data_IF_664108676180
#
_entry.id   IF_664108676180
#
_cell.length_a   1.000
_cell.length_b   1.000
_cell.length_c   1.000
_cell.angle_alpha   90.00
_cell.angle_beta   90.00
_cell.angle_gamma   90.00
#
_symmetry.space_group_name_H-M   'P 1'
#
loop_
_entity.id
_entity.type
_entity.pdbx_description
1 polymer ?
#
# COMPACT_ATOMS: atom_id res chain seq x y z
N UNK A 1 11.84 23.27 11.58
CA UNK A 1 11.81 24.52 10.28
C UNK A 1 10.71 24.27 9.70
N UNK A 2 10.00 25.44 9.83
CA UNK A 2 8.69 25.86 8.94
C UNK A 2 9.02 27.23 8.42
N UNK A 3 8.50 27.30 7.13
CA UNK A 3 9.11 28.62 6.33
C UNK A 3 7.26 29.07 5.86
N UNK A 4 7.03 30.37 6.66
CA UNK A 4 5.73 30.60 6.25
C UNK A 4 5.87 31.34 4.86
N UNK A 5 4.88 31.45 4.06
CA UNK A 5 4.34 32.22 2.93
C UNK A 5 3.52 32.74 2.72
N UNK A 6 3.51 33.50 2.31
CA UNK A 6 1.72 34.70 2.29
C UNK A 6 1.81 35.07 1.29
N UNK A 7 0.51 34.83 0.14
CA UNK A 7 0.39 35.44 -1.29
C UNK A 7 0.00 36.86 -0.89
N UNK A 8 0.06 37.76 -1.79
CA UNK A 8 0.45 39.36 -1.13
C UNK A 8 -1.34 39.82 -1.90
N UNK A 9 -1.66 39.18 -2.58
CA UNK A 9 -3.25 39.69 -3.50
C UNK A 9 -4.35 38.81 -2.68
N UNK A 10 -3.83 37.69 -2.65
CA UNK A 10 -4.62 36.02 -2.23
C UNK A 10 -4.78 35.66 -0.86
N UNK A 11 -5.73 35.58 0.41
CA UNK A 11 -5.80 35.03 1.24
C UNK A 11 -5.04 33.75 1.50
N UNK A 12 -4.10 33.11 1.05
CA UNK A 12 -3.76 32.10 0.86
C UNK A 12 -2.64 32.00 2.02
N UNK A 13 -2.30 30.86 3.14
CA UNK A 13 -0.95 30.80 3.54
C UNK A 13 -0.37 29.46 3.55
N UNK A 14 0.57 29.31 2.49
CA UNK A 14 1.79 27.92 2.93
C UNK A 14 2.64 27.73 3.80
N UNK A 15 2.75 26.93 4.36
CA UNK A 15 4.04 26.41 4.90
C UNK A 15 4.82 25.03 4.83
N UNK A 16 6.07 25.70 4.61
CA UNK A 16 6.99 24.45 3.68
C UNK A 16 7.24 23.85 5.23
N UNK A 17 7.19 22.92 5.56
CA UNK A 17 8.27 22.14 7.02
C UNK A 17 9.36 21.22 6.17
N UNK A 18 9.82 21.42 7.20
CA UNK A 18 10.81 20.64 7.51
C UNK A 18 11.62 19.90 8.55
N UNK A 19 11.93 18.60 8.34
CA UNK A 19 12.61 18.63 9.92
C UNK A 19 13.69 17.24 9.28
N UNK A 20 14.85 17.26 10.04
CA UNK A 20 15.97 16.28 9.78
C UNK A 20 15.62 15.46 10.73
N UNK A 21 15.88 13.80 10.25
CA UNK A 21 16.22 12.99 10.86
C UNK A 21 17.75 12.83 10.90
N UNK A 22 18.37 13.14 11.93
CA UNK A 22 19.82 13.30 12.17
C UNK A 22 20.60 11.79 12.40
N UNK A 23 20.08 10.89 13.37
CA UNK A 23 20.43 9.52 12.80
C UNK A 23 20.42 8.75 11.63
N UNK A 24 19.85 9.12 10.49
CA UNK A 24 18.99 8.25 9.55
C UNK A 24 19.92 9.31 8.30
N UNK A 25 20.28 10.18 8.79
CA UNK A 25 20.55 11.45 7.39
C UNK A 25 19.62 11.30 6.48
N UNK A 26 18.42 11.93 6.90
CA UNK A 26 17.29 11.83 6.07
C UNK A 26 16.74 13.40 6.76
N UNK A 27 16.17 14.20 5.18
CA UNK A 27 15.26 15.51 5.75
C UNK A 27 13.40 14.71 5.01
N UNK A 28 12.96 15.21 6.03
CA UNK A 28 11.66 15.26 5.80
C UNK A 28 10.54 16.45 5.87
N UNK A 29 9.77 16.16 4.35
CA UNK A 29 9.18 17.37 3.80
C UNK A 29 7.43 17.13 3.60
N UNK A 30 6.98 18.49 4.12
CA UNK A 30 5.48 18.03 3.42
C UNK A 30 5.11 19.92 3.71
N UNK A 31 3.97 19.87 3.24
CA UNK A 31 3.55 21.21 2.71
C UNK A 31 2.09 21.33 3.52
N UNK A 32 1.77 22.28 4.01
CA UNK A 32 0.04 22.70 4.71
C UNK A 32 -0.25 23.82 4.08
N UNK A 33 -1.19 23.86 3.22
CA UNK A 33 -1.99 25.00 2.42
C UNK A 33 -3.10 25.24 3.65
N UNK A 34 -3.44 26.70 3.91
CA UNK A 34 -4.65 27.14 4.57
C UNK A 34 -5.08 28.20 3.66
N UNK A 35 -6.32 28.32 4.15
CA UNK A 35 -7.36 29.39 3.61
C UNK A 35 -7.69 30.12 4.66
N UNK A 36 -7.07 31.54 4.67
CA UNK A 36 -6.71 32.31 5.82
C UNK A 36 -8.25 33.39 4.96
N UNK A 37 -8.78 32.77 3.84
CA UNK A 37 -10.06 34.25 3.37
C UNK A 37 -11.09 33.66 3.77
N UNK A 38 -12.35 34.43 3.30
CA UNK A 38 -13.53 34.30 3.85
C UNK A 38 -14.67 32.91 2.55
N UNK A 39 -13.97 32.57 1.45
CA UNK A 39 -14.30 31.74 0.31
C UNK A 39 -13.46 30.82 0.34
N UNK A 40 -14.62 29.88 -0.19
CA UNK A 40 -13.34 28.17 -0.26
C UNK A 40 -12.49 28.58 -1.78
N UNK A 41 -11.25 27.64 -1.64
CA UNK A 41 -10.32 27.78 -2.62
C UNK A 41 -10.11 26.15 -3.11
N UNK A 42 -9.60 26.08 -4.31
CA UNK A 42 -10.07 24.78 -4.76
C UNK A 42 -8.53 24.90 -5.69
N UNK A 43 -7.41 23.60 -5.26
CA UNK A 43 -6.53 22.76 -5.16
C UNK A 43 -6.29 22.09 -6.10
N UNK A 44 -5.71 22.54 -7.16
CA UNK A 44 -5.81 21.29 -8.33
C UNK A 44 -4.40 20.76 -8.14
N UNK A 45 -3.26 21.22 -7.97
CA UNK A 45 -2.16 20.97 -7.53
C UNK A 45 -1.25 21.10 -6.71
N UNK A 46 -0.73 20.22 -5.58
CA UNK A 46 -0.33 20.39 -4.19
C UNK A 46 1.14 19.39 -3.69
N UNK A 47 2.26 19.13 -4.35
CA UNK A 47 3.36 18.54 -4.12
C UNK A 47 4.00 18.99 -2.74
N UNK A 48 4.07 17.62 -2.21
CA UNK A 48 5.05 17.26 -0.96
C UNK A 48 6.57 18.52 -0.72
N UNK A 49 6.81 17.80 -2.29
CA UNK A 49 8.37 17.76 -2.08
C UNK A 49 9.04 18.56 -3.38
N UNK A 50 9.94 19.36 -3.69
CA UNK A 50 10.94 19.61 -4.69
C UNK A 50 12.39 19.75 -4.25
N UNK A 51 13.02 18.75 -4.41
CA UNK A 51 14.58 18.16 -4.22
C UNK A 51 15.05 18.87 -5.38
N UNK A 52 16.12 19.97 -4.92
CA UNK A 52 17.29 20.65 -6.36
C UNK A 52 18.21 19.88 -5.62
N UNK A 53 18.59 19.15 -6.51
CA UNK A 53 20.57 18.42 -7.07
C UNK A 53 21.05 19.55 -7.29
N UNK A 54 22.82 19.61 -6.92
CA UNK A 54 23.79 20.14 -7.07
C UNK A 54 24.38 20.13 -8.71
N UNK A 55 24.67 21.33 -9.23
CA UNK A 55 24.72 21.49 -10.48
C UNK A 55 26.01 20.79 -10.78
N UNK A 56 26.49 19.41 -10.81
CA UNK A 56 27.47 18.56 -11.07
C UNK A 56 27.76 18.31 -12.56
N UNK A 57 26.96 18.72 -13.45
CA UNK A 57 26.73 17.85 -14.56
C UNK A 57 25.14 16.37 -14.83
N UNK A 58 25.26 15.97 -15.78
CA UNK A 58 24.83 14.78 -16.38
C UNK A 58 24.09 13.96 -14.87
N UNK A 59 22.75 13.51 -14.51
CA UNK A 59 22.61 12.71 -14.00
C UNK A 59 21.88 11.41 -14.39
N UNK A 60 21.73 9.77 -13.27
CA UNK A 60 21.34 9.00 -14.08
C UNK A 60 20.14 8.51 -12.81
N UNK A 61 18.69 8.64 -13.58
CA UNK A 61 17.83 8.27 -12.59
C UNK A 61 17.69 6.69 -12.07
N UNK A 62 17.21 6.29 -11.20
CA UNK A 62 17.09 4.59 -10.75
C UNK A 62 15.90 4.84 -10.35
N UNK A 63 14.52 3.54 -10.39
CA UNK A 63 13.43 3.66 -10.22
C UNK A 63 13.08 2.24 -10.38
N UNK A 64 12.13 2.11 -9.95
CA UNK A 64 11.25 0.63 -9.81
C UNK A 64 10.15 0.35 -10.95
N UNK A 65 10.43 -0.18 -12.02
CA UNK A 65 9.09 -0.30 -12.79
C UNK A 65 8.38 -1.73 -12.63
N UNK A 66 7.25 -2.02 -13.44
CA UNK A 66 6.64 -3.80 -13.60
C UNK A 66 5.31 -3.39 -13.58
N UNK A 67 4.72 -4.43 -13.64
CA UNK A 67 3.38 -5.04 -13.47
C UNK A 67 2.81 -6.41 -12.55
N UNK A 68 1.61 -6.38 -12.71
CA UNK A 68 1.34 -7.17 -11.43
C UNK A 68 2.04 -9.25 -11.88
N UNK A 69 2.50 -9.89 -11.28
CA UNK A 69 3.35 -10.71 -11.16
C UNK A 69 4.61 -10.30 -11.97
N UNK A 70 5.36 -9.25 -11.81
CA UNK A 70 6.37 -9.01 -12.24
C UNK A 70 6.68 -7.60 -11.81
N UNK A 71 6.16 -7.39 -10.43
CA UNK A 71 7.00 -6.13 -9.88
C UNK A 71 8.24 -5.76 -9.45
N UNK A 72 7.93 -4.63 -9.22
CA UNK A 72 10.07 -3.87 -8.58
C UNK A 72 10.67 -4.04 -9.47
N UNK A 73 11.37 -4.02 -11.28
CA UNK A 73 11.67 -4.47 -12.11
C UNK A 73 12.42 -3.16 -11.54
N UNK A 74 14.02 -2.99 -11.43
CA UNK A 74 15.00 -2.16 -11.37
C UNK A 74 15.78 -1.36 -13.14
N UNK A 75 15.16 0.27 -12.96
CA UNK A 75 15.43 0.48 -14.52
C UNK A 75 16.47 2.05 -13.49
N UNK A 76 17.71 1.90 -14.73
CA UNK A 76 18.37 3.02 -14.59
C UNK A 76 18.30 3.79 -16.19
N UNK A 77 18.62 5.06 -15.98
CA UNK A 77 18.25 5.89 -17.30
C UNK A 77 18.95 7.01 -16.86
N UNK A 78 19.69 7.74 -18.16
CA UNK A 78 20.42 8.97 -18.13
C UNK A 78 19.07 9.87 -17.81
N UNK A 79 18.77 11.21 -17.36
CA UNK A 79 18.21 12.20 -17.62
C UNK A 79 19.10 13.02 -18.35
N UNK A 80 17.84 13.75 -19.19
CA UNK A 80 18.12 14.91 -20.74
C UNK A 80 17.01 15.68 -20.21
N UNK A 81 17.45 16.64 -20.83
CA UNK A 81 16.38 17.74 -21.07
C UNK A 81 14.74 17.18 -21.08
N UNK A 82 14.08 18.20 -20.43
CA UNK A 82 12.83 17.89 -19.73
C UNK A 82 12.06 16.94 -19.07
N UNK A 83 11.20 15.96 -19.03
CA UNK A 83 11.04 15.62 -17.50
C UNK A 83 10.37 14.22 -18.27
N UNK A 84 11.32 13.44 -16.94
CA UNK A 84 10.52 12.12 -16.75
C UNK A 84 9.43 12.13 -15.74
N UNK A 85 8.20 11.28 -15.94
CA UNK A 85 6.98 11.43 -14.95
C UNK A 85 6.89 9.73 -14.85
N UNK A 86 6.93 9.58 -13.16
CA UNK A 86 6.74 8.31 -12.85
C UNK A 86 5.19 8.46 -11.84
N UNK A 87 4.24 7.86 -11.83
CA UNK A 87 3.22 7.94 -11.66
C UNK A 87 2.26 6.79 -11.46
N UNK A 88 1.38 7.17 -10.02
CA UNK A 88 -0.31 6.08 -10.02
C UNK A 88 -1.55 6.99 -10.41
N UNK A 89 -2.52 6.29 -11.09
CA UNK A 89 -3.61 7.07 -10.92
C UNK A 89 -4.73 6.07 -10.88
N UNK A 90 -4.34 4.87 -9.79
CA UNK A 90 -5.13 3.85 -9.58
C UNK A 90 -5.60 3.53 -8.17
N UNK A 91 -5.67 4.70 -7.34
CA UNK A 91 -6.01 4.51 -6.03
C UNK A 91 -4.84 3.78 -4.89
N UNK A 92 -4.11 3.24 -5.34
CA UNK A 92 -2.73 2.76 -4.91
C UNK A 92 -1.60 3.11 -5.20
N UNK A 93 -0.31 2.68 -5.05
CA UNK A 93 1.12 2.43 -5.29
C UNK A 93 1.49 2.82 -6.85
N UNK A 94 0.59 1.05 -6.82
CA UNK A 94 0.52 0.71 -8.42
C UNK A 94 1.81 -0.59 -8.52
N UNK A 95 1.57 -1.53 -9.36
CA UNK A 95 2.35 -2.83 -9.63
C UNK A 95 3.81 -2.14 -10.65
N UNK A 96 2.90 -0.71 -11.54
CA UNK A 96 4.16 -0.17 -12.54
C UNK A 96 4.98 0.84 -12.00
N UNK A 97 4.92 1.28 -11.00
CA UNK A 97 6.10 2.19 -10.28
C UNK A 97 5.66 1.94 -8.77
N UNK A 98 6.96 2.60 -8.21
CA UNK A 98 6.80 2.70 -6.66
C UNK A 98 7.23 4.35 -7.09
N UNK A 99 6.57 5.50 -5.63
CA UNK A 99 6.99 6.51 -5.30
C UNK A 99 8.58 6.84 -4.64
N UNK A 100 9.76 5.98 -5.41
CA UNK A 100 11.26 5.80 -4.84
C UNK A 100 11.87 6.65 -6.47
N UNK A 101 13.20 6.95 -5.26
CA UNK A 101 13.67 7.51 -6.92
C UNK A 101 15.25 6.93 -5.91
N UNK A 102 16.66 6.57 -6.85
CA UNK A 102 17.51 7.26 -6.34
C UNK A 102 18.42 7.97 -7.88
N UNK A 103 19.03 8.71 -7.45
CA UNK A 103 19.87 9.62 -8.40
C UNK A 103 21.37 9.55 -8.02
N UNK A 104 22.10 9.14 -9.42
CA UNK A 104 23.79 8.81 -9.10
C UNK A 104 24.05 9.83 -10.40
N UNK A 105 25.77 10.09 -10.76
CA UNK A 105 26.06 10.77 -11.72
C UNK A 105 26.73 9.74 -12.47
N UNK A 106 25.71 8.53 -12.55
CA UNK A 106 26.39 7.21 -13.64
C UNK A 106 27.27 6.38 -12.90
N UNK A 107 27.96 6.54 -12.07
CA UNK A 107 29.55 6.13 -12.19
C UNK A 107 28.89 5.37 -10.25
N UNK A 108 28.03 5.24 -9.85
CA UNK A 108 27.63 4.63 -8.46
C UNK A 108 27.61 3.57 -8.52
N UNK A 109 27.93 2.08 -7.97
CA UNK A 109 27.63 1.35 -7.38
C UNK A 109 26.98 0.74 -6.23
N UNK A 110 26.98 -0.64 -6.07
CA UNK A 110 26.19 -1.03 -4.56
C UNK A 110 27.07 -0.53 -3.58
N UNK A 111 28.54 -0.16 -3.19
CA UNK A 111 29.59 0.41 -2.16
C UNK A 111 29.93 1.91 -2.23
N UNK A 112 29.89 2.18 -3.74
CA UNK A 112 30.91 3.65 -3.85
C UNK A 112 30.13 4.73 -4.77
N UNK A 113 30.31 5.98 -4.41
CA UNK A 113 29.45 6.82 -5.24
C UNK A 113 28.55 7.76 -4.46
N UNK A 114 28.14 9.21 -5.13
CA UNK A 114 27.50 9.82 -4.65
C UNK A 114 26.09 9.30 -5.29
N UNK A 115 24.94 9.34 -3.98
CA UNK A 115 23.50 8.85 -4.69
C UNK A 115 22.76 9.72 -3.80
N UNK A 116 22.32 10.57 -4.07
CA UNK A 116 20.46 11.11 -3.73
C UNK A 116 19.70 10.57 -3.88
N UNK A 117 18.77 10.56 -3.25
CA UNK A 117 17.52 9.14 -2.62
C UNK A 117 16.62 9.47 -2.45
N UNK A 118 15.19 9.60 -2.38
CA UNK A 118 14.18 9.79 -1.76
C UNK A 118 12.71 9.11 -2.06
N UNK A 119 12.04 9.21 -1.40
CA UNK A 119 10.49 8.54 -0.76
C UNK A 119 9.07 9.23 -1.04
N UNK A 120 8.12 8.90 -1.06
CA UNK A 120 6.40 9.27 -0.24
C UNK A 120 5.93 8.36 0.32
N UNK A 121 5.42 8.73 1.26
CA UNK A 121 4.83 8.29 2.28
C UNK A 121 2.86 7.97 2.20
N UNK A 122 2.46 7.93 0.90
CA UNK A 122 1.51 7.69 0.70
C UNK A 122 1.11 6.70 -0.42
N UNK A 123 0.14 6.04 0.07
CA UNK A 123 -0.84 4.53 -0.63
C UNK A 123 -1.63 4.69 -1.64
N UNK A 124 -2.07 6.23 -2.29
CA UNK A 124 -2.73 6.30 -3.14
C UNK A 124 -1.91 6.86 -4.78
N UNK A 125 -3.16 7.58 -5.19
CA UNK A 125 -2.30 8.02 -6.77
C UNK A 125 -1.27 9.25 -6.02
N UNK A 126 -0.26 9.18 -6.95
CA UNK A 126 1.17 9.99 -6.81
C UNK A 126 1.84 10.15 -7.74
N UNK A 127 2.65 11.56 -8.01
CA UNK A 127 3.54 11.83 -8.64
C UNK A 127 5.03 11.99 -8.40
N UNK A 128 5.89 11.26 -9.21
CA UNK A 128 7.08 12.05 -9.58
C UNK A 128 7.72 12.62 -10.85
N UNK A 129 8.05 13.93 -10.49
CA UNK A 129 8.61 14.33 -11.55
C UNK A 129 10.28 14.78 -11.41
N UNK A 130 10.65 13.95 -12.75
CA UNK A 130 12.75 14.13 -12.86
C UNK A 130 12.82 14.84 -13.80
N UNK A 131 12.90 16.24 -13.45
CA UNK A 131 13.04 17.03 -14.61
C UNK A 131 15.38 17.95 -14.60
N UNK A 132 15.18 17.67 -16.22
CA UNK A 132 16.38 18.61 -16.18
C UNK A 132 16.08 20.07 -17.06
N UNK A 133 16.08 21.34 -16.70
CA UNK A 133 15.62 22.19 -17.41
C UNK A 133 16.69 22.49 -17.88
N UNK A 134 16.36 23.70 -19.29
CA UNK A 134 16.99 24.09 -20.37
C UNK A 134 17.83 24.74 -20.01
N UNK A 135 18.37 25.35 -18.42
CA UNK A 135 19.25 25.87 -17.61
C UNK A 135 20.50 24.79 -17.19
N UNK A 136 19.51 23.41 -17.61
CA UNK A 136 20.67 22.37 -16.87
C UNK A 136 20.79 21.98 -15.13
N UNK A 137 19.56 22.82 -14.40
CA UNK A 137 19.37 22.46 -13.22
C UNK A 137 18.63 21.28 -13.12
N UNK A 138 18.96 20.38 -11.79
CA UNK A 138 18.20 18.90 -12.48
C UNK A 138 17.51 19.01 -10.83
N UNK A 139 16.36 18.47 -10.77
CA UNK A 139 15.02 18.60 -9.99
C UNK A 139 14.11 17.11 -9.88
N UNK A 140 13.82 16.92 -8.99
CA UNK A 140 13.12 15.98 -8.38
C UNK A 140 11.72 16.67 -7.79
N UNK A 141 11.03 16.36 -8.06
CA UNK A 141 9.31 16.99 -8.05
C UNK A 141 8.46 16.01 -6.98
N UNK A 142 7.29 15.24 -6.00
CA UNK A 142 7.01 14.19 -5.54
C UNK A 142 5.77 14.95 -4.41
N UNK A 143 4.81 14.17 -4.91
CA UNK A 143 3.61 14.36 -3.60
C UNK A 143 2.62 14.04 -4.67
N UNK A 144 1.23 14.35 -4.37
CA UNK A 144 -0.14 13.65 -5.15
C UNK A 144 -0.14 14.20 -6.37
N UNK A 145 -0.27 12.81 -7.18
CA UNK A 145 -1.07 13.03 -8.13
C UNK A 145 -2.58 14.15 -8.69
N UNK A 146 -1.70 14.90 -9.31
CA UNK A 146 -2.57 16.08 -10.11
C UNK A 146 -3.83 15.58 -11.09
N UNK A 147 -3.44 14.52 -11.97
CA UNK A 147 -4.92 13.58 -12.28
C UNK A 147 -5.91 13.72 -12.00
N UNK A 148 -6.49 14.38 -12.40
CA UNK A 148 -8.19 14.41 -11.64
C UNK A 148 -8.44 14.62 -10.36
N UNK A 149 -7.47 15.67 -10.33
CA UNK A 149 -7.44 16.21 -8.40
C UNK A 149 -7.91 17.36 -8.74
N UNK A 150 -8.79 17.36 -7.38
CA UNK A 150 -9.28 18.84 -6.79
C UNK A 150 -9.73 18.54 -5.28
N UNK A 151 -9.28 19.85 -4.50
CA UNK A 151 -9.29 19.89 -3.21
C UNK A 151 -10.20 21.26 -2.75
N UNK A 152 -11.36 21.22 -2.28
CA UNK A 152 -12.19 22.26 -1.94
C UNK A 152 -11.70 22.95 -0.80
N UNK A 153 -11.03 23.61 -0.15
CA UNK A 153 -10.60 24.30 0.96
C UNK A 153 -11.19 25.16 1.64
N UNK A 154 -11.88 24.65 2.37
CA UNK A 154 -13.02 25.74 2.98
C UNK A 154 -12.37 27.06 3.87
N UNK A 155 -13.12 28.60 4.06
CA UNK A 155 -12.45 29.15 5.30
C UNK A 155 -11.53 28.32 5.77
N UNK A 156 -10.38 29.00 6.36
CA UNK A 156 -9.76 28.12 7.64
C UNK A 156 -9.80 27.17 7.70
N UNK A 157 -9.53 26.57 7.23
CA UNK A 157 -9.39 24.98 6.95
C UNK A 157 -8.22 24.83 5.85
N UNK A 158 -7.25 23.44 6.35
CA UNK A 158 -5.72 23.29 6.02
C UNK A 158 -5.98 21.72 5.22
N UNK A 159 -5.15 22.05 4.19
CA UNK A 159 -4.43 21.09 3.55
C UNK A 159 -3.43 20.63 4.09
N UNK A 160 -3.56 19.26 4.44
CA UNK A 160 -1.86 18.84 4.08
C UNK A 160 -1.42 17.99 3.81
N UNK A 161 -0.37 17.64 2.39
CA UNK A 161 0.20 17.31 1.81
C UNK A 161 0.99 15.65 2.76
N UNK A 162 0.82 14.13 1.83
CA UNK A 162 1.82 13.41 2.53
C UNK A 162 3.20 14.38 2.47
N UNK A 163 4.06 13.09 3.36
CA UNK A 163 5.07 13.55 3.74
C UNK A 163 5.87 12.76 2.62
N UNK A 164 7.19 13.39 2.23
CA UNK A 164 8.67 13.26 1.26
C UNK A 164 9.66 13.20 2.07
N UNK A 165 10.62 12.49 2.20
CA UNK A 165 11.73 11.85 2.61
C UNK A 165 12.99 11.64 1.49
N UNK A 166 14.25 12.63 1.73
CA UNK A 166 14.83 12.58 0.62
C UNK A 166 16.39 12.22 1.57
N UNK A 167 17.44 11.97 1.03
CA UNK A 167 18.97 11.91 1.86
C UNK A 167 20.06 11.65 0.86
N UNK A 168 21.28 11.76 0.94
CA UNK A 168 22.35 11.54 0.04
C UNK A 168 23.36 11.29 1.32
N UNK A 169 24.29 9.73 0.16
CA UNK A 169 25.42 9.63 0.90
C UNK A 169 26.06 9.01 -0.53
N UNK A 170 27.43 9.46 0.28
CA UNK A 170 28.54 9.02 -0.73
C UNK A 170 28.95 7.71 -1.25
N UNK A 171 28.19 6.36 -0.30
CA UNK A 171 28.70 4.94 -0.40
C UNK A 171 27.64 4.16 -1.21
N UNK A 172 27.34 4.68 -2.36
CA UNK A 172 26.62 4.10 -3.21
C UNK A 172 25.08 3.93 -2.81
N UNK A 173 24.70 2.94 -3.43
CA UNK A 173 22.86 2.32 -3.53
C UNK A 173 23.14 1.59 -2.03
N UNK A 174 23.59 0.74 -1.83
CA UNK A 174 23.49 -0.27 -0.62
C UNK A 174 23.69 0.90 0.55
N UNK A 175 24.31 1.78 0.67
CA UNK A 175 24.40 2.31 2.00
C UNK A 175 23.21 3.25 1.57
N UNK A 176 22.11 3.98 0.46
CA UNK A 176 21.24 4.56 0.35
C UNK A 176 19.97 3.79 1.18
N UNK A 177 19.76 2.76 0.24
CA UNK A 177 18.96 1.38 0.47
C UNK A 177 19.26 0.94 1.97
N UNK A 178 19.90 1.03 2.88
CA UNK A 178 19.99 0.40 4.69
C UNK A 178 20.12 2.09 5.08
N UNK A 179 19.96 3.09 4.73
CA UNK A 179 19.65 4.35 5.13
C UNK A 179 18.16 4.03 5.78
N UNK A 180 17.31 3.46 4.36
CA UNK A 180 16.00 3.70 4.57
C UNK A 180 14.93 2.79 5.03
N UNK A 181 15.89 1.26 5.10
CA UNK A 181 15.84 -0.18 5.90
C UNK A 181 15.57 0.55 7.27
N UNK A 182 17.34 1.20 7.46
CA UNK A 182 17.18 1.47 8.92
C UNK A 182 15.95 2.88 9.61
N UNK A 183 15.76 3.53 8.72
CA UNK A 183 14.43 4.50 8.76
C UNK A 183 13.34 3.82 9.22
N UNK A 184 12.80 3.15 8.23
CA UNK A 184 11.78 2.32 8.31
C UNK A 184 11.45 1.60 9.57
N UNK A 185 12.39 0.83 9.66
CA UNK A 185 12.38 -0.47 10.51
C UNK A 185 12.39 0.55 12.33
N UNK A 186 12.93 1.55 12.40
CA UNK A 186 13.20 2.71 13.87
C UNK A 186 11.55 3.21 13.83
N UNK A 187 11.27 4.27 12.50
CA UNK A 187 10.08 5.24 12.74
C UNK A 187 9.15 4.57 12.30
N UNK A 188 8.60 3.72 10.90
CA UNK A 188 7.91 3.57 10.44
C UNK A 188 6.94 2.09 10.82
N UNK A 189 7.58 1.26 10.87
CA UNK A 189 6.93 -0.25 11.54
C UNK A 189 6.94 -0.19 12.87
N UNK A 190 4.94 -0.27 12.98
CA UNK A 190 4.72 -0.59 14.31
C UNK A 190 4.91 -1.14 15.31
N UNK A 191 5.74 -2.94 14.72
CA UNK A 191 5.68 -3.90 15.61
C UNK A 191 7.22 -4.02 15.12
N UNK A 192 8.15 -2.74 15.07
CA UNK A 192 9.76 -2.84 14.95
C UNK A 192 10.84 -3.85 15.57
N UNK A 193 10.42 -4.53 16.66
CA UNK A 193 10.88 -5.43 17.19
C UNK A 193 10.49 -7.05 16.83
N UNK A 194 9.63 -7.36 15.87
CA UNK A 194 9.04 -8.96 16.04
C UNK A 194 9.72 -9.24 14.94
N UNK A 195 10.29 -10.52 15.34
CA UNK A 195 10.75 -11.35 14.22
C UNK A 195 9.35 -12.66 14.01
N UNK A 196 9.14 -12.19 12.94
CA UNK A 196 7.95 -12.87 11.86
C UNK A 196 7.62 -14.27 11.89
N UNK A 197 7.11 -14.62 12.37
CA UNK A 197 6.75 -15.78 12.05
C UNK A 197 7.16 -17.14 10.28
N UNK A 198 7.24 -18.24 11.13
CA UNK A 198 7.51 -19.41 9.59
C UNK A 198 5.65 -19.66 9.14
N UNK A 199 5.18 -19.21 7.86
CA UNK A 199 3.95 -18.69 7.95
C UNK A 199 3.29 -19.85 6.89
N UNK A 200 2.85 -20.46 6.79
CA UNK A 200 1.74 -21.64 5.83
C UNK A 200 0.69 -20.79 5.54
N UNK A 201 -0.02 -20.57 4.10
CA UNK A 201 -0.97 -20.17 3.67
C UNK A 201 -1.55 -20.80 2.80
N UNK A 202 -2.91 -20.94 2.85
CA UNK A 202 -3.46 -22.04 2.07
C UNK A 202 -4.52 -21.93 0.26
N UNK A 203 -3.89 -20.38 0.08
CA UNK A 203 -4.15 -20.15 -1.34
C UNK A 203 -3.91 -21.15 -2.29
N UNK A 204 -2.39 -21.27 -2.63
CA UNK A 204 -1.86 -21.82 -3.38
C UNK A 204 -1.77 -23.49 -3.33
N UNK A 205 -2.38 -24.31 -2.48
CA UNK A 205 -3.20 -25.65 -1.93
C UNK A 205 -4.19 -25.84 -1.93
N UNK A 206 -4.97 -25.26 -1.83
CA UNK A 206 -6.65 -24.91 -1.74
C UNK A 206 -7.33 -24.20 -2.35
N UNK A 207 -7.25 -22.99 -2.71
CA UNK A 207 -7.65 -21.92 -3.37
C UNK A 207 -8.94 -22.04 -2.97
N UNK A 208 -10.28 -21.53 -3.47
CA UNK A 208 -11.64 -21.71 -2.63
C UNK A 208 -12.08 -22.44 -1.62
N UNK A 209 -11.56 -23.42 -2.20
CA UNK A 209 -12.11 -25.04 -1.29
C UNK A 209 -11.80 -25.11 -0.11
N UNK A 210 -11.81 -24.08 0.68
CA UNK A 210 -11.73 -24.06 2.42
C UNK A 210 -12.89 -24.80 3.12
N UNK A 211 -12.63 -25.65 4.25
CA UNK A 211 -13.62 -25.62 5.34
C UNK A 211 -12.83 -26.57 6.65
N UNK A 212 -13.57 -26.83 7.91
CA UNK A 212 -12.94 -27.11 8.71
C UNK A 212 -12.60 -28.35 8.62
N UNK A 213 -12.57 -29.27 7.85
CA UNK A 213 -11.57 -30.80 8.06
C UNK A 213 -10.63 -30.76 6.96
N UNK A 214 -10.79 -29.97 5.46
CA UNK A 214 -9.36 -29.55 4.66
C UNK A 214 -8.42 -28.97 5.68
N UNK A 215 -9.09 -28.07 6.11
CA UNK A 215 -7.63 -27.28 7.27
C UNK A 215 -7.23 -27.43 7.95
N UNK A 216 -8.14 -28.57 9.06
CA UNK A 216 -7.12 -28.92 10.24
C UNK A 216 -6.34 -30.04 9.42
N UNK A 217 -6.71 -30.61 8.65
CA UNK A 217 -5.42 -31.44 8.23
C UNK A 217 -4.77 -30.79 7.32
N UNK A 218 -4.16 -30.36 6.70
CA UNK A 218 -3.17 -28.70 6.71
C UNK A 218 -2.86 -28.51 7.81
N UNK A 219 -3.11 -28.09 8.66
CA UNK A 219 -2.70 -27.51 9.69
C UNK A 219 -1.63 -28.62 10.63
N UNK A 220 -2.39 -30.11 10.77
CA UNK A 220 -1.43 -31.03 11.10
C UNK A 220 -0.37 -31.25 10.06
N UNK A 221 -0.26 -31.45 8.92
CA UNK A 221 0.66 -30.87 8.17
C UNK A 221 1.93 -30.33 8.47
N UNK A 222 1.13 -28.51 8.42
CA UNK A 222 1.88 -27.51 8.60
C UNK A 222 2.72 -27.36 9.82
N UNK A 223 2.07 -27.77 10.67
CA UNK A 223 2.69 -28.22 12.64
C UNK A 223 3.86 -28.91 12.42
N UNK A 224 3.61 -30.30 12.14
CA UNK A 224 4.73 -31.35 11.65
C UNK A 224 6.02 -31.20 10.83
N UNK A 225 5.96 -29.67 9.86
CA UNK A 225 6.79 -29.23 9.13
C UNK A 225 7.43 -27.90 10.16
N UNK A 226 7.24 -27.88 11.52
CA UNK A 226 7.58 -26.59 12.02
C UNK A 226 7.10 -25.40 11.51
N UNK A 227 6.00 -25.28 10.99
CA UNK A 227 5.25 -23.63 10.50
C UNK A 227 4.90 -23.43 12.21
N UNK A 228 4.68 -21.72 12.29
CA UNK A 228 4.63 -21.19 13.56
C UNK A 228 3.55 -20.18 13.29
N UNK A 229 2.77 -20.16 12.09
CA UNK A 229 1.61 -19.26 11.73
C UNK A 229 0.91 -20.04 10.63
N UNK A 230 -0.79 -20.21 10.81
CA UNK A 230 -1.21 -21.12 9.76
C UNK A 230 -2.41 -19.89 9.65
N UNK A 231 -2.36 -19.39 7.91
CA UNK A 231 -3.12 -18.78 7.15
C UNK A 231 -4.32 -19.07 6.34
N UNK A 232 -5.28 -19.15 7.00
CA UNK A 232 -6.51 -19.15 5.80
C UNK A 232 -6.44 -17.98 4.81
N UNK A 233 -6.54 -18.44 3.70
CA UNK A 233 -6.24 -17.34 2.64
C UNK A 233 -8.22 -16.90 2.06
N UNK A 234 -8.49 -16.73 0.69
CA UNK A 234 -9.85 -16.42 0.29
C UNK A 234 -10.88 -17.83 0.19
N UNK A 235 -11.92 -17.86 0.54
CA UNK A 235 -12.87 -18.70 0.32
C UNK A 235 -13.61 -18.99 2.01
N UNK A 236 -13.10 -18.51 2.70
CA UNK A 236 -14.15 -19.00 4.33
C UNK A 236 -15.19 -18.08 4.53
N UNK A 237 -15.96 -17.22 3.84
CA UNK A 237 -16.49 -16.49 4.34
C UNK A 237 -17.72 -16.67 3.60
N UNK A 238 -19.70 -15.85 3.66
CA UNK A 238 -20.86 -16.65 3.43
C UNK A 238 -20.51 -16.41 1.88
N UNK A 239 -20.95 -17.02 1.39
CA UNK A 239 -21.30 -17.53 -0.14
C UNK A 239 -20.28 -17.24 -1.01
N UNK A 240 -18.75 -17.86 0.09
CA UNK A 240 -17.50 -17.47 -1.26
C UNK A 240 -17.03 -19.13 -1.63
N UNK A 241 -17.25 -19.38 -3.06
CA UNK A 241 -16.99 -20.70 -3.22
C UNK A 241 -16.32 -20.32 -4.80
N UNK A 242 -16.12 -19.03 -5.61
CA UNK A 242 -15.76 -18.33 -6.49
C UNK A 242 -15.33 -17.07 -6.44
N UNK A 243 -14.39 -16.73 -6.95
CA UNK A 243 -14.12 -15.28 -7.15
C UNK A 243 -15.74 -14.15 -7.94
N UNK A 244 -16.86 -14.98 -7.82
CA UNK A 244 -18.45 -13.94 -8.27
C UNK A 244 -18.57 -13.99 -7.46
N UNK A 245 -18.96 -14.04 -6.07
CA UNK A 245 -19.70 -13.94 -5.07
C UNK A 245 -18.67 -13.70 -4.07
N UNK A 246 -19.63 -13.08 -2.63
CA UNK A 246 -19.24 -13.17 -1.31
C UNK A 246 -18.45 -12.11 -0.97
N UNK A 247 -17.71 -11.25 -1.41
CA UNK A 247 -17.22 -10.20 -1.06
C UNK A 247 -18.02 -8.63 -0.86
N UNK A 248 -17.81 -8.64 0.65
CA UNK A 248 -18.60 -7.92 1.91
C UNK A 248 -18.96 -8.42 2.44
N UNK A 249 -19.37 -9.69 2.68
CA UNK A 249 -20.40 -10.75 3.53
C UNK A 249 -19.34 -11.67 4.24
N UNK A 250 -18.43 -10.24 5.40
CA UNK A 250 -17.51 -10.76 6.18
C UNK A 250 -18.45 -11.79 7.35
N UNK A 251 -19.21 -12.69 7.65
CA UNK A 251 -18.52 -13.87 8.31
C UNK A 251 -18.32 -15.56 7.79
N UNK A 252 -18.28 -16.45 8.67
CA UNK A 252 -18.09 -17.86 8.23
C UNK A 252 -19.45 -18.37 7.79
N UNK A 253 -19.15 -18.80 6.30
CA UNK A 253 -19.99 -19.69 5.47
C UNK A 253 -20.46 -20.81 6.08
N UNK A 254 -21.48 -20.57 6.68
CA UNK A 254 -22.33 -22.35 7.41
C UNK A 254 -21.98 -23.66 6.82
N UNK A 255 -21.88 -23.79 5.76
CA UNK A 255 -21.75 -24.81 5.47
C UNK A 255 -20.52 -25.40 4.91
N UNK A 256 -19.51 -24.48 5.43
CA UNK A 256 -17.71 -24.79 5.48
C UNK A 256 -17.72 -25.19 6.80
N UNK A 257 -18.38 -23.81 7.44
CA UNK A 257 -17.94 -23.43 9.04
C UNK A 257 -19.19 -23.43 9.79
N UNK A 258 -19.49 -24.76 10.13
CA UNK A 258 -21.13 -24.90 10.41
C UNK A 258 -20.77 -24.26 12.08
N UNK A 259 -20.27 -24.06 12.91
CA UNK A 259 -19.77 -23.93 14.17
C UNK A 259 -19.07 -23.05 14.10
N UNK A 260 -18.90 -22.08 13.29
CA UNK A 260 -17.71 -20.55 13.20
C UNK A 260 -16.58 -20.99 13.16
N UNK A 261 -15.46 -19.93 12.75
CA UNK A 261 -14.40 -20.42 12.59
C UNK A 261 -13.27 -20.99 13.71
N UNK A 262 -14.07 -20.97 14.87
CA UNK A 262 -13.26 -20.85 16.29
C UNK A 262 -13.11 -23.04 16.47
N UNK A 263 -13.61 -24.24 16.22
CA UNK A 263 -13.40 -25.16 15.93
C UNK A 263 -11.47 -25.41 15.00
N UNK A 264 -11.52 -24.62 14.14
CA UNK A 264 -10.45 -24.88 13.12
C UNK A 264 -9.28 -24.12 13.98
N UNK A 265 -9.87 -22.63 14.59
CA UNK A 265 -9.25 -21.96 15.48
C UNK A 265 -8.34 -22.61 16.86
N UNK A 266 -9.24 -23.41 17.41
CA UNK A 266 -8.72 -24.10 18.51
C UNK A 266 -7.73 -25.30 18.05
N UNK A 267 -8.06 -25.95 17.24
CA UNK A 267 -7.40 -27.17 16.26
C UNK A 267 -5.92 -26.58 16.41
N UNK A 268 -5.50 -25.51 15.59
CA UNK A 268 -4.33 -24.80 14.65
C UNK A 268 -3.62 -24.28 16.42
N UNK A 269 -3.93 -23.41 17.75
CA UNK A 269 -3.48 -23.23 18.69
C UNK A 269 -3.17 -24.90 19.37
N UNK A 270 -4.24 -25.60 19.39
CA UNK A 270 -3.58 -27.30 20.13
C UNK A 270 -2.54 -27.28 19.32
N UNK A 271 -2.12 -27.38 17.88
CA UNK A 271 -0.67 -27.98 17.76
C UNK A 271 0.04 -26.88 17.58
N UNK A 272 -0.11 -25.73 18.57
CA UNK A 272 1.26 -24.75 18.68
C UNK A 272 1.42 -23.83 18.00
N UNK A 273 0.34 -23.47 16.67
CA UNK A 273 0.59 -22.33 15.76
C UNK A 273 -0.70 -21.07 16.18
N UNK A 274 -0.33 -19.82 15.76
CA UNK A 274 -1.29 -19.14 15.59
C UNK A 274 -1.74 -19.26 14.20
N UNK A 275 -3.23 -18.83 14.42
CA UNK A 275 -4.23 -18.67 13.50
C UNK A 275 -4.17 -16.72 12.68
N UNK A 276 -4.48 -17.33 11.48
CA UNK A 276 -4.12 -15.94 10.57
C UNK A 276 -5.79 -16.29 9.75
N UNK A 277 -6.01 -14.93 8.89
CA UNK A 277 -7.05 -14.72 8.38
C UNK A 277 -6.86 -13.67 7.06
N UNK A 278 -7.32 -14.16 5.90
CA UNK A 278 -7.73 -13.01 4.59
C UNK A 278 -8.74 -12.36 4.44
N UNK A 279 -8.47 -10.95 3.92
CA UNK A 279 -9.75 -10.14 3.90
C UNK A 279 -9.56 -9.03 2.84
N UNK A 280 -10.47 -8.49 1.99
CA UNK A 280 -10.43 -8.08 0.77
C UNK A 280 -11.72 -6.86 1.08
N UNK A 281 -11.35 -6.12 2.20
CA UNK A 281 -12.46 -5.47 2.64
C UNK A 281 -13.12 -3.81 1.85
N UNK A 282 -12.07 -3.80 0.81
CA UNK A 282 -12.27 -2.76 -0.25
C UNK A 282 -13.17 -2.80 -1.00
N UNK A 283 -13.38 -4.25 -1.11
CA UNK A 283 -14.09 -5.05 -2.50
C UNK A 283 -15.66 -5.39 -2.28
N UNK A 284 -16.20 -5.57 -3.10
CA UNK A 284 -18.05 -5.97 -2.63
C UNK A 284 -18.11 -6.90 -4.53
N UNK A 285 -18.20 -7.71 -4.05
CA UNK A 285 -19.02 -8.60 -5.49
C UNK A 285 -20.34 -8.11 -5.99
N UNK A 286 -21.17 -7.85 -6.99
CA UNK A 286 -22.58 -7.86 -7.23
C UNK A 286 -23.28 -8.91 -6.27
N UNK A 287 -22.94 -9.92 -6.69
CA UNK A 287 -23.54 -11.32 -5.57
C UNK A 287 -22.87 -11.19 -4.70
N UNK A 288 -23.63 -10.22 -3.27
CA UNK A 288 -23.14 -10.11 -2.43
C UNK A 288 -24.46 -9.52 -1.47
N UNK A 289 -24.78 -10.23 -0.09
CA UNK A 289 -25.81 -9.60 0.80
C UNK A 289 -25.96 -7.72 0.95
N UNK A 290 -24.42 -7.92 1.65
CA UNK A 290 -23.74 -6.20 1.32
C UNK A 290 -24.25 -5.27 -0.06
N UNK A 291 -23.58 -5.65 -0.80
CA UNK A 291 -24.14 -5.13 -2.39
C UNK A 291 -25.61 -4.79 -2.55
N UNK A 292 -26.43 -5.83 -2.45
CA UNK A 292 -27.96 -6.28 -2.70
C UNK A 292 -28.48 -5.01 -1.36
N UNK A 293 -28.13 -4.58 -0.57
CA UNK A 293 -28.88 -3.77 1.11
C UNK A 293 -28.19 -2.47 0.61
N UNK A 294 -26.69 -1.95 -0.01
CA UNK A 294 -26.10 -0.90 -0.35
C UNK A 294 -25.47 -1.10 -1.63
N UNK A 295 -26.54 -0.67 -2.95
CA UNK A 295 -25.57 -0.44 -4.17
C UNK A 295 -25.14 0.94 -4.73
N UNK A 296 -25.05 1.86 -3.36
CA UNK A 296 -25.12 3.15 -3.99
C UNK A 296 -23.61 3.57 -2.80
N UNK A 297 -23.06 2.73 -2.46
CA UNK A 297 -22.03 2.28 -1.32
C UNK A 297 -20.50 1.98 -2.30
N UNK A 298 -20.88 1.94 -3.73
CA UNK A 298 -19.31 1.18 -4.84
C UNK A 298 -19.73 2.81 -5.30
N UNK A 299 -17.87 2.76 -6.44
CA UNK A 299 -17.57 3.73 -6.56
C UNK A 299 -18.14 3.71 -7.88
N UNK A 300 -18.71 4.72 -8.66
CA UNK A 300 -19.23 4.29 -9.89
C UNK A 300 -20.05 6.03 -10.42
N UNK A 301 -20.23 6.05 -11.28
CA UNK A 301 -20.77 6.94 -12.60
C UNK A 301 -22.38 6.55 -12.21
N UNK A 302 -23.43 7.45 -12.19
CA UNK A 302 -25.10 7.42 -12.49
C UNK A 302 -25.03 6.87 -13.89
N UNK A 303 -24.73 7.40 -14.49
CA UNK A 303 -25.39 6.90 -15.93
C UNK A 303 -24.49 6.09 -16.74
N UNK A 304 -23.54 5.35 -16.43
CA UNK A 304 -22.65 4.60 -16.82
C UNK A 304 -22.58 2.67 -15.93
N UNK A 305 -22.41 1.97 -16.69
CA UNK A 305 -22.87 0.64 -16.33
C UNK A 305 -21.28 0.98 -15.51
N UNK A 306 -21.79 0.10 -14.60
CA UNK A 306 -20.94 -0.42 -13.52
C UNK A 306 -19.73 -1.61 -14.10
N UNK A 307 -18.58 -1.43 -14.17
CA UNK A 307 -17.86 -2.09 -15.02
C UNK A 307 -17.02 -2.78 -13.70
N UNK A 308 -17.06 -4.20 -13.63
CA UNK A 308 -16.36 -5.21 -12.56
C UNK A 308 -15.11 -5.65 -13.44
N UNK A 309 -13.69 -5.75 -12.45
CA UNK A 309 -13.04 -6.51 -12.83
C UNK A 309 -12.51 -7.41 -11.85
N UNK A 310 -12.23 -8.23 -11.91
CA UNK A 310 -12.21 -10.00 -11.49
C UNK A 310 -13.53 -9.76 -10.46
N UNK A 311 -15.03 -9.88 -11.09
CA UNK A 311 -16.04 -9.80 -10.77
C UNK A 311 -16.32 -9.07 -9.54
N UNK A 312 -15.44 -7.84 -9.38
CA UNK A 312 -15.43 -6.99 -8.21
C UNK A 312 -15.97 -5.80 -8.69
N UNK A 313 -16.62 -4.63 -7.43
CA UNK A 313 -16.57 -3.54 -7.50
C UNK A 313 -15.87 -3.17 -6.47
N UNK A 314 -15.83 -1.26 -6.01
CA UNK A 314 -14.57 -0.78 -5.03
C UNK A 314 -16.03 -0.39 -3.96
N UNK A 315 -16.14 -0.48 -3.05
CA UNK A 315 -16.23 0.31 -1.69
C UNK A 315 -16.12 1.49 -1.94
N UNK A 316 -16.87 2.69 -1.72
CA UNK A 316 -15.88 4.10 -1.41
C UNK A 316 -15.95 4.47 0.03
N UNK A 317 -14.42 4.06 0.09
CA UNK A 317 -13.98 4.69 1.79
C UNK A 317 -13.45 5.73 1.82
N UNK A 318 -14.40 6.77 1.28
CA UNK A 318 -14.06 8.48 0.68
C UNK A 318 -15.49 8.88 1.60
N UNK A 319 -16.61 7.53 1.80
CA UNK A 319 -18.00 7.58 2.81
C UNK A 319 -17.72 6.95 4.21
N UNK A 320 -17.96 7.67 5.19
CA UNK A 320 -17.99 7.48 6.39
C UNK A 320 -19.04 6.01 6.98
N UNK A 321 -20.25 6.45 6.36
CA UNK A 321 -20.80 5.28 6.78
C UNK A 321 -20.10 3.85 6.39
N UNK A 322 -19.32 3.70 4.78
CA UNK A 322 -18.80 2.09 4.29
C UNK A 322 -17.81 2.22 5.66
N UNK A 323 -17.11 3.20 5.98
CA UNK A 323 -16.02 2.79 6.87
C UNK A 323 -16.17 2.66 8.11
N UNK A 324 -17.21 3.06 8.83
CA UNK A 324 -17.94 2.55 9.67
C UNK A 324 -18.79 0.92 9.60
N UNK A 325 -19.33 0.75 8.65
CA UNK A 325 -19.57 -0.73 8.71
C UNK A 325 -18.37 -1.78 8.51
N UNK A 326 -17.44 -1.41 7.42
CA UNK A 326 -16.05 -2.32 7.65
C UNK A 326 -15.63 -2.41 8.63
N UNK A 327 -15.23 -1.11 9.59
CA UNK A 327 -14.73 -1.32 10.42
C UNK A 327 -15.22 -1.81 11.93
N UNK A 328 -16.57 -2.09 12.15
CA UNK A 328 -17.59 -3.08 12.97
C UNK A 328 -17.50 -4.40 12.64
N UNK A 329 -17.81 -4.76 11.42
CA UNK A 329 -17.32 -6.35 10.85
C UNK A 329 -15.91 -6.70 11.26
N UNK A 330 -15.00 -5.77 10.89
CA UNK A 330 -13.60 -6.46 10.86
C UNK A 330 -13.30 -6.65 12.70
N UNK A 331 -13.83 -5.53 13.66
CA UNK A 331 -13.59 -5.21 14.98
C UNK A 331 -14.18 -6.58 15.58
N UNK A 332 -15.48 -6.79 15.22
CA UNK A 332 -16.33 -8.24 15.62
C UNK A 332 -15.54 -9.22 15.41
N UNK A 333 -14.88 -9.53 14.07
CA UNK A 333 -14.22 -10.66 13.60
C UNK A 333 -12.99 -10.97 14.45
N UNK A 334 -12.44 -10.05 14.89
CA UNK A 334 -11.12 -10.03 15.12
C UNK A 334 -11.19 -10.16 17.53
N UNK A 335 -12.75 -9.44 17.83
CA UNK A 335 -12.72 -9.15 19.56
C UNK A 335 -13.58 -10.88 19.31
N UNK A 336 -13.81 -11.35 18.35
CA UNK A 336 -14.23 -13.42 18.71
C UNK A 336 -13.62 -14.15 18.51
N UNK A 337 -13.01 -14.08 17.61
CA UNK A 337 -11.84 -15.42 17.23
C UNK A 337 -10.43 -15.03 17.60
N UNK A 338 -9.37 -15.73 18.21
CA UNK A 338 -7.94 -15.43 18.37
C UNK A 338 -7.39 -15.74 17.10
N UNK A 339 -7.62 -14.53 16.50
CA UNK A 339 -6.59 -14.03 15.26
C UNK A 339 -5.38 -13.37 15.36
N UNK A 340 -4.38 -13.85 14.92
CA UNK A 340 -3.27 -12.95 15.19
C UNK A 340 -2.45 -12.30 14.03
N UNK A 341 -3.15 -12.39 12.91
CA UNK A 341 -2.40 -12.41 11.48
C UNK A 341 -3.59 -11.70 10.82
N UNK A 342 -3.75 -10.63 10.38
CA UNK A 342 -4.26 -10.83 8.94
C UNK A 342 -4.16 -10.28 7.62
N UNK A 343 -4.45 -10.67 6.70
CA UNK A 343 -3.87 -10.20 5.12
C UNK A 343 -4.65 -9.84 4.77
N UNK A 344 -4.74 -8.22 4.15
CA UNK A 344 -5.69 -7.52 3.86
C UNK A 344 -5.08 -7.06 2.50
N UNK A 345 -6.00 -7.41 1.68
CA UNK A 345 -5.98 -7.76 0.02
C UNK A 345 -6.91 -6.33 -0.41
N UNK A 346 -6.45 -5.98 -1.82
CA UNK A 346 -7.22 -5.26 -2.77
C UNK A 346 -6.64 -5.63 -3.89
N UNK A 347 -7.32 -6.67 -4.63
CA UNK A 347 -7.52 -7.20 -6.22
C UNK A 347 -8.05 -6.51 -7.00
N UNK A 348 -8.33 -4.98 -7.28
CA UNK A 348 -9.14 -4.42 -7.89
C UNK A 348 -8.25 -2.49 -7.78
N UNK A 349 -7.63 -2.11 -9.24
CA UNK A 349 -7.63 -0.63 -9.07
C UNK A 349 -8.55 -0.07 -9.42
N UNK A 350 -8.84 1.21 -9.13
CA UNK A 350 -9.96 2.24 -10.16
C UNK A 350 -10.12 2.27 -11.20
N UNK A 351 -11.29 2.41 -11.94
CA UNK A 351 -11.01 2.47 -13.70
C UNK A 351 -12.09 3.45 -13.63
N UNK A 352 -13.07 4.01 -12.46
CA UNK A 352 -13.91 4.63 -12.73
C UNK A 352 -14.54 5.96 -11.68
N UNK A 353 -13.90 6.35 -11.38
CA UNK A 353 -14.29 7.39 -10.29
C UNK A 353 -15.05 8.34 -9.96
N UNK A 354 -16.26 7.92 -10.15
CA UNK A 354 -17.39 8.30 -9.93
C UNK A 354 -18.23 8.60 -8.56
N UNK A 355 -17.82 9.39 -7.68
CA UNK A 355 -18.32 9.83 -6.69
C UNK A 355 -19.95 10.49 -6.66
N UNK A 356 -20.86 9.65 -6.46
CA UNK A 356 -22.14 10.85 -6.97
C UNK A 356 -22.78 10.73 -5.21
N UNK A 357 -22.94 12.31 -4.97
CA UNK A 357 -23.57 12.72 -4.13
C UNK A 357 -22.04 12.93 -3.33
N UNK A 358 -21.49 13.56 -3.78
CA UNK A 358 -19.73 13.91 -3.04
C UNK A 358 -20.18 15.35 -2.59
N UNK A 359 -19.76 15.83 -0.53
CA UNK A 359 -20.40 16.84 -0.23
C UNK A 359 -19.16 18.14 -0.95
N UNK A 360 -18.11 17.74 -1.38
CA UNK A 360 -17.53 18.92 -1.77
C UNK A 360 -17.60 18.48 -3.38
N UNK A 361 -15.81 18.49 -3.94
CA UNK A 361 -15.84 18.12 -5.22
C UNK A 361 -15.78 16.45 -5.22
N UNK A 362 -16.44 16.08 -6.43
CA UNK A 362 -16.17 14.58 -6.51
C UNK A 362 -14.44 13.96 -7.07
N UNK A 363 -13.93 14.64 -7.21
CA UNK A 363 -12.33 14.48 -7.15
C UNK A 363 -11.51 14.32 -6.21
N UNK A 364 -12.21 14.74 -5.00
CA UNK A 364 -11.68 14.80 -3.82
C UNK A 364 -11.66 13.20 -2.95
N UNK A 365 -12.55 12.04 -4.05
CA UNK A 365 -12.51 10.72 -3.86
C UNK A 365 -10.55 9.99 -3.64
N UNK A 366 -9.81 10.62 -4.49
CA UNK A 366 -8.70 10.55 -4.49
C UNK A 366 -7.44 10.70 -3.37
N UNK A 367 -7.89 11.32 -2.38
CA UNK A 367 -7.17 11.62 -1.22
C UNK A 367 -8.07 11.17 -0.26
N UNK A 368 -9.69 10.89 -0.26
CA UNK A 368 -10.28 11.07 1.18
C UNK A 368 -10.60 9.11 0.90
N UNK A 369 -10.61 8.75 -0.07
CA UNK A 369 -10.73 7.27 0.05
C UNK A 369 -9.26 6.57 1.26
N UNK A 370 -7.95 7.12 0.55
CA UNK A 370 -6.71 7.02 1.19
C UNK A 370 -7.01 7.56 3.24
N UNK A 371 -7.24 8.54 2.97
CA UNK A 371 -7.72 8.89 4.33
C UNK A 371 -8.58 8.16 4.98
N UNK A 372 -9.38 7.23 4.34
CA UNK A 372 -10.69 5.88 5.32
C UNK A 372 -10.21 5.47 5.37
N UNK A 373 -9.37 4.63 4.28
CA UNK A 373 -8.99 3.21 4.62
C UNK A 373 -7.76 3.68 5.55
N UNK A 374 -6.76 4.36 5.90
CA UNK A 374 -6.49 4.70 7.25
C UNK A 374 -6.54 5.14 8.36
N UNK A 375 -8.01 5.48 8.34
CA UNK A 375 -8.72 5.56 9.48
C UNK A 375 -9.42 3.84 9.86
N UNK A 376 -9.80 3.42 8.67
CA UNK A 376 -10.36 2.30 9.40
C UNK A 376 -9.24 1.22 9.69
N UNK A 377 -8.33 1.28 8.84
CA UNK A 377 -6.99 0.22 9.33
C UNK A 377 -6.63 1.16 10.78
N UNK A 378 -5.98 1.78 10.96
CA UNK A 378 -5.10 2.47 11.54
C UNK A 378 -6.43 2.49 13.03
N UNK A 379 -7.34 2.26 13.22
CA UNK A 379 -8.31 1.97 14.53
C UNK A 379 -8.53 0.87 14.63
N UNK A 380 -8.20 -0.34 13.78
CA UNK A 380 -8.76 -1.88 13.97
C UNK A 380 -7.10 -2.44 14.82
N UNK A 381 -5.87 -1.62 13.89
CA UNK A 381 -4.70 -1.59 15.10
C UNK A 381 -4.84 -1.03 16.28
N UNK A 382 -5.42 0.00 16.36
CA UNK A 382 -5.52 0.82 17.84
C UNK A 382 -6.13 -0.20 19.17
N UNK A 383 -7.66 -0.97 17.97
CA UNK A 383 -8.00 -1.82 19.13
C UNK A 383 -7.63 -3.31 19.25
N UNK A 384 -6.68 -3.58 18.21
CA UNK A 384 -6.12 -4.69 18.17
C UNK A 384 -4.31 -4.76 17.91
N UNK A 385 -3.82 -4.24 19.22
CA UNK A 385 -2.16 -4.33 18.87
C UNK A 385 -1.57 -5.00 18.85
N UNK A 386 -2.11 -6.74 19.36
CA UNK A 386 -0.98 -7.72 19.00
C UNK A 386 -1.36 -8.41 17.33
N UNK A 387 -2.53 -7.95 16.81
CA UNK A 387 -2.44 -8.34 15.57
C UNK A 387 -1.43 -8.04 14.29
N UNK A 388 -1.11 -9.03 13.64
CA UNK A 388 0.31 -8.91 12.62
C UNK A 388 -0.38 -8.86 11.41
N UNK A 389 -0.72 -7.50 10.90
CA UNK A 389 -0.95 -6.89 9.40
C UNK A 389 -0.19 -7.21 8.00
N UNK A 390 -0.48 -8.24 7.14
CA UNK A 390 0.11 -8.05 6.09
C UNK A 390 -0.57 -7.25 4.88
N UNK A 391 -0.47 -6.17 4.07
CA UNK A 391 -0.64 -5.89 3.00
C UNK A 391 -0.32 -6.13 1.77
N UNK A 392 -1.44 -6.68 1.11
CA UNK A 392 -1.74 -7.16 -0.31
C UNK A 392 -2.20 -6.30 -0.96
N UNK A 393 -1.59 -6.44 -2.37
CA UNK A 393 -2.85 -5.71 -3.55
C UNK A 393 -2.87 -5.85 -4.52
N UNK A 394 -3.24 -7.26 -5.02
CA UNK A 394 -2.57 -8.15 -6.11
C UNK A 394 -1.33 -8.76 -6.04
N UNK A 395 -0.51 -8.78 -5.01
CA UNK A 395 0.99 -8.78 -4.87
C UNK A 395 1.16 -7.10 -4.53
N UNK A 396 2.03 -6.59 -5.03
CA UNK A 396 3.16 -5.76 -4.39
C UNK A 396 2.67 -4.08 -4.96
N UNK A 397 1.27 -4.31 -5.39
CA UNK A 397 0.22 -3.20 -6.18
C UNK A 397 0.21 -1.92 -4.75
N UNK A 398 0.52 -2.29 -3.61
CA UNK A 398 0.47 -1.05 -2.42
C UNK A 398 1.42 -1.59 -1.60
N UNK A 399 2.72 -1.03 -1.92
CA UNK A 399 3.74 -1.12 -1.14
C UNK A 399 4.40 0.53 -1.12
N UNK A 400 4.58 1.09 -0.06
CA UNK A 400 4.62 2.14 0.24
C UNK A 400 5.29 2.69 2.17
N UNK A 401 5.41 3.41 2.19
CA UNK A 401 5.57 4.06 3.55
C UNK A 401 4.28 4.21 4.53
N UNK A 402 3.38 4.97 3.38
CA UNK A 402 1.94 5.24 4.17
C UNK A 402 1.53 3.93 4.43
N UNK A 403 1.75 2.52 3.89
CA UNK A 403 1.20 1.88 4.33
C UNK A 403 1.89 0.91 5.23
N UNK A 404 3.25 0.90 5.41
CA UNK A 404 4.04 0.27 6.64
C UNK A 404 3.97 1.04 7.74
N UNK A 405 3.51 2.26 8.17
CA UNK A 405 2.58 2.65 9.04
C UNK A 405 1.60 2.16 9.96
N UNK A 406 0.67 1.34 9.42
CA UNK A 406 -0.52 0.65 9.92
C UNK A 406 0.23 -0.90 9.37
N UNK A 407 0.58 -1.54 8.04
CA UNK A 407 1.70 -3.13 8.10
C UNK A 407 3.02 -3.10 8.58
N UNK A 408 2.99 -4.54 8.89
CA UNK A 408 4.09 -4.91 9.48
C UNK A 408 4.86 -5.69 8.14
N UNK A 409 4.08 -6.18 7.24
CA UNK A 409 4.74 -6.85 6.15
C UNK A 409 3.92 -6.78 4.70
N UNK A 410 4.50 -7.10 3.51
CA UNK A 410 4.26 -6.57 2.56
C UNK A 410 4.05 -7.98 1.72
N UNK A 411 2.68 -8.97 1.13
CA UNK A 411 3.17 -9.72 0.10
C UNK A 411 3.57 -8.62 -1.21
N UNK A 412 4.91 -9.16 -1.56
CA UNK A 412 5.47 -8.37 -2.89
C UNK A 412 4.88 -8.99 -3.91
N UNK A 413 4.60 -10.57 -3.97
CA UNK A 413 4.09 -10.27 -5.44
C UNK A 413 3.06 -11.22 -5.42
N UNK A 414 2.35 -11.83 -6.66
CA UNK A 414 1.53 -13.13 -6.48
C UNK A 414 2.21 -14.70 -7.67
N UNK A 415 3.45 -13.52 -7.73
CA UNK A 415 4.27 -14.69 -9.15
C UNK A 415 5.33 -15.30 -7.07
N UNK A 416 5.36 -16.43 -7.76
CA UNK A 416 6.10 -17.37 -6.60
C UNK A 416 7.02 -18.34 -7.56
N UNK A 417 7.14 -18.02 -8.34
CA UNK A 417 8.32 -18.93 -9.38
C UNK A 417 9.76 -17.98 -9.33
N UNK A 418 10.87 -19.34 -8.99
CA UNK A 418 11.96 -18.64 -7.76
C UNK A 418 12.67 -18.13 -8.15
N UNK A 419 12.93 -18.13 -9.59
CA UNK A 419 13.79 -17.29 -10.72
C UNK A 419 12.83 -15.64 -10.46
N UNK A 420 12.15 -15.67 -11.06
CA UNK A 420 11.21 -14.21 -11.08
C UNK A 420 10.99 -13.67 -9.82
N UNK A 421 11.16 -14.05 -8.71
CA UNK A 421 11.30 -13.70 -7.30
C UNK A 421 12.93 -13.14 -7.51
N UNK A 422 13.75 -13.62 -7.65
CA UNK A 422 15.45 -12.84 -7.99
C UNK A 422 15.09 -11.04 -7.65
N UNK A 423 14.70 -11.17 -9.10
CA UNK A 423 14.67 -9.60 -9.49
C UNK A 423 13.73 -8.70 -8.49
N UNK A 424 12.74 -9.65 -8.63
CA UNK A 424 11.08 -8.98 -7.80
C UNK A 424 11.67 -8.50 -6.27
N UNK A 425 12.28 -9.76 -5.68
CA UNK A 425 13.01 -9.17 -4.29
C UNK A 425 13.83 -8.06 -4.02
N UNK A 426 15.15 -8.29 -5.47
CA UNK A 426 16.46 -7.36 -5.36
C UNK A 426 15.47 -5.78 -5.02
N UNK A 427 14.62 -5.99 -6.13
CA UNK A 427 13.60 -4.60 -6.74
C UNK A 427 13.17 -3.63 -5.78
N UNK A 428 12.40 -4.64 -5.13
CA UNK A 428 12.13 -4.39 -3.34
C UNK A 428 13.33 -3.93 -2.07
N UNK A 429 13.83 -4.61 -2.18
CA UNK A 429 14.83 -4.46 -1.32
C UNK A 429 15.40 -2.95 -1.68
N UNK A 430 15.73 -2.35 -2.58
CA UNK A 430 16.08 -0.84 -2.60
C UNK A 430 15.93 -0.19 -1.62
N UNK A 431 14.46 -0.43 -1.46
CA UNK A 431 13.33 0.52 -0.99
C UNK A 431 12.97 -0.16 0.42
N UNK A 432 12.92 -1.31 1.06
CA UNK A 432 12.12 -1.67 1.94
C UNK A 432 13.24 -2.77 2.53
N UNK A 433 12.80 -2.51 3.97
CA UNK A 433 13.84 -3.55 4.73
C UNK A 433 13.25 -5.22 4.68
N UNK A 434 14.27 -6.28 4.64
CA UNK A 434 13.89 -7.88 4.50
C UNK A 434 12.83 -7.89 5.36
N UNK A 435 12.42 -7.63 6.66
CA UNK A 435 11.57 -7.89 7.29
C UNK A 435 10.27 -7.67 7.15
N UNK A 436 10.45 -6.62 5.99
CA UNK A 436 8.48 -6.10 5.04
C UNK A 436 8.23 -7.37 4.63
N UNK A 437 8.85 -7.82 3.82
CA UNK A 437 8.38 -8.87 2.72
C UNK A 437 8.38 -10.43 3.47
N UNK A 438 7.10 -10.73 2.50
CA UNK A 438 6.85 -12.03 2.88
C UNK A 438 6.66 -12.75 1.45
N UNK A 439 7.58 -13.77 1.01
CA UNK A 439 7.41 -14.71 0.18
C UNK A 439 7.15 -16.04 0.71
N UNK A 440 6.07 -16.87 -0.27
CA UNK A 440 6.29 -18.16 -0.33
C UNK A 440 7.00 -18.85 -1.04
N UNK A 441 7.19 -20.53 -0.82
CA UNK A 441 7.90 -21.31 -1.39
C UNK A 441 7.30 -22.34 -1.75
N UNK A 442 6.42 -22.33 -3.45
CA UNK A 442 5.30 -23.31 -3.57
C UNK A 442 6.24 -23.59 -5.11
N UNK A 443 5.07 -25.04 -5.42
CA UNK A 443 5.84 -25.61 -6.48
C UNK A 443 5.40 -25.74 -8.03
N UNK A 444 4.78 -24.05 -7.85
CA UNK A 444 5.45 -23.61 -9.30
C UNK A 444 6.56 -23.21 -10.04
N UNK A 445 5.87 -23.94 -11.33
CA UNK A 445 7.19 -24.08 -12.03
C UNK A 445 8.56 -25.16 -11.45
N UNK A 446 8.09 -26.11 -10.50
CA UNK A 446 8.70 -27.08 -10.36
C UNK A 446 9.45 -27.74 -11.44
N UNK A 447 9.19 -27.70 -12.18
CA UNK A 447 9.51 -28.73 -13.70
C UNK A 447 10.99 -27.91 -13.80
N UNK A 448 11.34 -26.25 -13.78
CA UNK A 448 12.52 -25.31 -14.32
C UNK A 448 13.30 -25.37 -12.74
N UNK A 449 12.94 -25.80 -11.96
CA UNK A 449 13.50 -24.91 -10.30
C UNK A 449 13.08 -26.09 -9.24
N UNK A 450 13.66 -27.32 -9.29
CA UNK A 450 13.57 -28.14 -8.17
C UNK A 450 13.55 -27.29 -6.53
N UNK A 451 12.43 -27.88 -6.13
CA UNK A 451 12.58 -27.44 -4.47
C UNK A 451 13.91 -28.00 -3.49
N UNK A 452 14.67 -29.06 -4.06
CA UNK A 452 15.57 -29.65 -3.16
C UNK A 452 16.94 -28.32 -2.87
#
# INVERSE_FOLDING_TARGET
LDIHLHDSDYPLHVVLHYRVHADYDLIERSVRVINDGKTPVTLERVLSAQWHLPALGEYRLSHVSGRWADEFQLQREPLTVGVKTLESRRLTTSHHANPWFAIDRGQADEYQGGVWFGVLEWSGNWKLLAEVTDFGSTRVSLGLNDWDFAWQLAPAETFKTPVSYAGYTPDGFGAASRTLHRFTRAEVLPHKDTIHKVLYNSWEATLFDVDVKSQSKLAEIAAALGVELFVMDDGWFHGRKDDEAGLGDWWPDTKKFPNGLKPLIDKVQALGMTFGLWVEPEMVNPDSDLYRAHPDWVIHFPTRKRTVARNQLILNFARTDVQDYILDKLDKLLAENAIAFIKWDMNRNVSEPGWPNAPGDPRELWVRYVQGLYRVWGTLRERHPDVIWQSCSGGGGRADLGILRLADQIWVSDNTEATARLAIQEGFSHIFPANTMEAWVTDADAAHVPLE
#
